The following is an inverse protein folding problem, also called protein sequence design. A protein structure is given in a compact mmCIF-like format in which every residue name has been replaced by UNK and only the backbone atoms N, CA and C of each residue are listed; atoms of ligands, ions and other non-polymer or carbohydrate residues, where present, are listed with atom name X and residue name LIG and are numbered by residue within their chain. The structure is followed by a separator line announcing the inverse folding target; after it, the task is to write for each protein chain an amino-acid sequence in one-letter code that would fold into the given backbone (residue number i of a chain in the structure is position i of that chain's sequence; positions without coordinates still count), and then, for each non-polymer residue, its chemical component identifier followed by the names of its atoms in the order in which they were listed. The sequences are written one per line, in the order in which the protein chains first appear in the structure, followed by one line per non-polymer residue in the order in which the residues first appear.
data_IF_673376248766
#
_entry.id   IF_673376248766
#
_cell.length_a   1.000
_cell.length_b   1.000
_cell.length_c   1.000
_cell.angle_alpha   90.00
_cell.angle_beta   90.00
_cell.angle_gamma   90.00
#
_symmetry.space_group_name_H-M   'P 1'
#
loop_
_entity.id
_entity.type
_entity.pdbx_description
1 polymer ?
#
# COMPACT_ATOMS: atom_id res chain seq x y z
N UNK A 1 3.70 5.61 2.79
CA UNK A 1 4.77 5.35 3.67
C UNK A 1 4.13 4.63 4.55
N UNK A 2 4.51 3.24 4.49
CA UNK A 2 4.12 2.05 5.74
C UNK A 2 4.99 2.51 6.45
N UNK A 3 4.43 2.64 8.06
CA UNK A 3 4.92 3.14 9.51
C UNK A 3 5.14 1.89 10.37
N UNK A 4 6.44 0.94 10.78
CA UNK A 4 6.47 -0.02 11.31
C UNK A 4 4.92 -0.16 12.92
N UNK A 5 5.08 1.06 13.50
CA UNK A 5 4.09 1.23 14.47
C UNK A 5 2.64 0.50 13.63
N UNK A 6 2.21 0.25 12.80
CA UNK A 6 1.04 0.54 11.89
C UNK A 6 0.86 -1.24 11.78
N UNK A 7 1.97 -2.05 11.73
CA UNK A 7 2.37 -3.17 11.48
C UNK A 7 1.71 -3.48 12.82
N UNK A 8 2.80 -3.50 14.01
CA UNK A 8 2.44 -3.43 15.41
C UNK A 8 1.26 -3.60 15.92
N UNK A 9 0.49 -2.50 15.55
CA UNK A 9 -0.92 -2.46 15.74
C UNK A 9 -2.14 -3.27 14.93
N UNK A 10 -1.88 -3.80 13.73
CA UNK A 10 -2.44 -4.43 13.28
C UNK A 10 -2.07 -5.93 13.66
N UNK A 11 -1.22 -6.18 14.07
CA UNK A 11 -0.73 -7.97 14.37
C UNK A 11 -1.49 -7.71 15.70
N UNK A 12 -1.31 -6.70 16.79
CA UNK A 12 -1.72 -7.08 18.39
C UNK A 12 -3.71 -6.95 18.27
N UNK A 13 -3.97 -6.78 16.81
CA UNK A 13 -5.52 -6.83 16.85
C UNK A 13 -5.97 -8.57 17.43
N UNK A 14 -6.58 -8.83 18.07
CA UNK A 14 -7.47 -9.85 19.01
C UNK A 14 -7.99 -10.99 17.50
N UNK A 15 -7.79 -11.20 16.93
CA UNK A 15 -8.78 -11.91 15.84
C UNK A 15 -7.65 -12.68 15.03
N UNK A 16 -7.96 -13.49 14.51
CA UNK A 16 -7.27 -14.58 13.22
C UNK A 16 -7.56 -13.35 12.20
N UNK A 17 -6.03 -12.87 11.68
CA UNK A 17 -5.34 -12.36 10.34
C UNK A 17 -3.98 -12.30 9.44
N UNK A 18 -4.10 -11.98 8.39
CA UNK A 18 -3.30 -12.68 7.81
C UNK A 18 -2.86 -11.03 6.80
N UNK A 19 -1.52 -10.74 7.05
CA UNK A 19 -0.79 -9.63 6.80
C UNK A 19 0.25 -9.73 5.68
N UNK A 20 -0.44 -9.66 4.19
CA UNK A 20 0.17 -9.66 2.84
C UNK A 20 0.77 -8.24 2.21
N UNK A 21 2.38 -8.41 2.35
CA UNK A 21 3.02 -7.08 1.86
C UNK A 21 3.35 -7.56 0.54
N UNK A 22 2.91 -6.93 -0.63
CA UNK A 22 3.53 -6.89 -1.89
C UNK A 22 4.52 -5.75 -2.50
N UNK A 23 5.66 -6.12 -2.01
CA UNK A 23 7.11 -5.12 -2.69
C UNK A 23 7.18 -5.23 -4.66
N UNK A 24 7.07 -4.23 -4.60
CA UNK A 24 8.14 -4.34 -6.14
C UNK A 24 8.50 -3.49 -6.25
N UNK A 25 9.87 -3.13 -7.04
CA UNK A 25 10.98 -2.53 -7.38
C UNK A 25 10.83 -2.10 -8.72
N UNK A 26 10.50 -0.73 -8.91
CA UNK A 26 10.24 -0.02 -9.79
C UNK A 26 11.50 0.55 -10.32
N UNK A 27 12.12 0.86 -12.27
CA UNK A 27 12.74 1.05 -12.39
C UNK A 27 13.16 2.30 -12.66
N UNK A 28 14.20 2.92 -12.43
CA UNK A 28 14.73 3.96 -11.95
C UNK A 28 14.29 5.04 -13.14
N UNK A 29 14.30 4.90 -14.40
CA UNK A 29 13.67 5.86 -15.24
C UNK A 29 12.47 5.64 -15.27
N UNK A 30 11.68 4.68 -15.15
CA UNK A 30 10.01 4.86 -15.62
C UNK A 30 9.34 5.03 -14.19
N UNK A 31 10.12 5.23 -12.73
CA UNK A 31 9.82 5.59 -11.34
C UNK A 31 9.92 7.23 -11.54
N UNK A 32 10.63 7.78 -12.51
CA UNK A 32 10.58 9.31 -12.74
C UNK A 32 9.95 9.38 -13.68
N UNK A 33 9.66 8.84 -14.43
CA UNK A 33 8.74 9.51 -15.59
C UNK A 33 6.95 9.52 -15.26
N UNK A 34 6.72 8.53 -14.04
CA UNK A 34 5.46 8.51 -13.21
C UNK A 34 5.08 9.29 -12.12
N UNK A 35 6.00 9.84 -11.41
CA UNK A 35 6.44 10.64 -10.79
C UNK A 35 6.00 12.71 -11.26
N UNK A 36 6.95 12.57 -12.47
CA UNK A 36 7.06 13.54 -12.90
C UNK A 36 5.23 13.84 -13.62
N UNK A 37 4.69 12.73 -14.33
CA UNK A 37 3.22 12.55 -14.53
C UNK A 37 2.58 13.26 -13.58
N UNK A 38 2.55 12.65 -11.98
CA UNK A 38 2.00 12.57 -10.93
C UNK A 38 2.02 14.08 -10.74
N UNK A 39 2.91 14.85 -10.61
CA UNK A 39 3.59 16.53 -10.29
C UNK A 39 2.87 17.14 -11.31
N UNK A 40 2.85 17.22 -12.25
CA UNK A 40 2.15 17.85 -13.41
C UNK A 40 0.40 17.87 -13.39
N UNK A 41 0.04 16.68 -13.32
CA UNK A 41 -1.44 16.75 -12.36
C UNK A 41 -2.23 16.94 -11.60
N UNK A 42 -0.76 16.87 -9.95
CA UNK A 42 -0.93 17.76 -9.07
C UNK A 42 -1.05 19.12 -9.62
N UNK A 43 -0.29 19.25 -9.96
CA UNK A 43 -0.12 20.89 -10.61
C UNK A 43 -1.30 21.92 -11.38
N UNK A 44 -1.92 21.23 -12.57
CA UNK A 44 -2.97 21.15 -13.15
C UNK A 44 -4.39 21.37 -12.10
N UNK A 45 -4.73 20.34 -11.66
CA UNK A 45 -5.81 20.44 -10.41
C UNK A 45 -5.81 20.98 -9.14
N UNK A 46 -5.02 21.83 -9.04
CA UNK A 46 -4.90 23.19 -8.31
C UNK A 46 -4.82 22.26 -6.84
N UNK A 47 -4.17 21.02 -6.66
CA UNK A 47 -3.60 20.66 -5.51
C UNK A 47 -2.80 21.73 -4.45
N UNK A 48 -2.58 21.55 -3.04
CA UNK A 48 -2.08 22.28 -2.83
C UNK A 48 -0.44 22.17 -2.94
N UNK A 49 0.06 23.54 -2.81
CA UNK A 49 1.22 23.47 -3.18
C UNK A 49 2.77 22.33 -1.98
N UNK A 50 2.14 22.25 -0.85
CA UNK A 50 2.63 21.28 -0.35
C UNK A 50 2.89 19.91 -0.75
N UNK A 51 2.00 19.44 -1.59
CA UNK A 51 1.55 18.24 -2.50
C UNK A 51 2.76 18.13 -3.62
N UNK A 52 3.02 19.30 -3.95
CA UNK A 52 3.83 19.27 -5.61
C UNK A 52 5.48 19.47 -5.20
N UNK A 53 5.64 20.10 -3.74
CA UNK A 53 7.19 19.92 -3.29
C UNK A 53 7.36 18.45 -2.75
N UNK A 54 6.35 17.55 -2.19
CA UNK A 54 6.76 16.54 -1.85
C UNK A 54 6.78 15.42 -2.91
N UNK A 55 6.12 15.97 -4.22
CA UNK A 55 6.52 15.00 -5.56
C UNK A 55 8.18 15.92 -5.94
N UNK A 56 8.28 16.96 -5.56
CA UNK A 56 9.73 17.52 -5.61
C UNK A 56 10.98 17.09 -5.11
N UNK A 57 10.47 16.91 -3.91
CA UNK A 57 12.03 16.18 -2.73
C UNK A 57 11.60 14.61 -2.98
N UNK A 58 10.52 13.80 -3.92
CA UNK A 58 10.87 12.38 -3.84
C UNK A 58 11.69 12.26 -5.24
N UNK A 59 11.18 13.18 -6.80
CA UNK A 59 12.12 13.19 -7.19
C UNK A 59 13.71 13.39 -7.02
N UNK A 60 14.17 14.59 -6.35
CA UNK A 60 15.55 14.85 -5.97
C UNK A 60 16.06 13.60 -5.52
N UNK A 61 15.41 12.79 -4.47
CA UNK A 61 15.57 12.03 -3.81
C UNK A 61 16.01 10.88 -4.52
N UNK A 62 15.22 10.52 -5.44
CA UNK A 62 15.52 9.36 -6.51
C UNK A 62 16.72 9.82 -7.54
N UNK A 63 17.07 11.35 -8.37
CA UNK A 63 17.70 11.38 -8.66
C UNK A 63 19.21 11.26 -8.00
N UNK A 64 19.06 11.53 -6.62
CA UNK A 64 20.60 11.14 -5.35
C UNK A 64 20.75 9.77 -5.53
N UNK A 65 19.82 9.24 -5.60
CA UNK A 65 19.88 7.39 -5.36
C UNK A 65 20.89 6.25 -5.96
N UNK A 66 21.83 7.02 -6.35
CA UNK A 66 22.95 6.43 -7.24
C UNK A 66 23.95 6.53 -6.30
N UNK A 67 23.97 7.53 -5.31
CA UNK A 67 25.10 7.61 -3.88
C UNK A 67 24.35 6.63 -3.21
N UNK A 68 23.27 6.60 -2.89
CA UNK A 68 22.55 6.51 -1.28
C UNK A 68 21.64 4.65 -1.66
N UNK A 69 21.98 3.95 -2.75
CA UNK A 69 21.33 2.46 -3.03
C UNK A 69 19.82 2.61 -2.37
N UNK A 70 19.13 3.84 -2.62
CA UNK A 70 17.72 3.97 -2.52
C UNK A 70 16.46 3.63 -3.68
N UNK A 71 16.00 2.95 -3.76
CA UNK A 71 14.86 2.58 -4.90
C UNK A 71 13.53 3.01 -4.36
N UNK A 72 12.93 2.95 -5.84
CA UNK A 72 11.40 3.42 -5.44
C UNK A 72 10.62 2.11 -5.76
N UNK A 73 10.19 1.91 -4.63
CA UNK A 73 9.18 0.73 -5.08
C UNK A 73 7.71 0.61 -4.71
N UNK A 74 7.14 0.25 -5.57
CA UNK A 74 5.68 -0.15 -5.71
C UNK A 74 5.47 -1.16 -4.43
N UNK A 75 3.90 -0.57 -3.63
CA UNK A 75 4.36 -1.01 -2.04
C UNK A 75 2.34 -1.32 -2.45
N UNK A 76 1.99 -2.94 -1.90
CA UNK A 76 0.64 -3.20 -1.89
C UNK A 76 0.56 -3.91 -0.45
N UNK A 77 -0.43 -3.33 0.39
CA UNK A 77 -1.30 -4.29 1.47
C UNK A 77 -1.80 -4.92 1.50
N UNK A 78 -2.53 -5.87 1.57
CA UNK A 78 -3.80 -6.38 1.99
C UNK A 78 -3.95 -7.45 3.19
N UNK A 79 -4.88 -6.82 4.01
CA UNK A 79 -5.25 -7.90 5.06
C UNK A 79 -6.32 -8.80 5.10
N UNK A 80 -6.12 -9.60 5.17
CA UNK A 80 -7.03 -11.25 5.31
C UNK A 80 -7.63 -11.65 6.38
N UNK A 81 -8.99 -11.17 6.86
CA UNK A 81 -9.75 -11.87 7.84
C UNK A 81 -10.38 -13.01 8.19
N UNK A 82 -9.92 -13.91 9.19
CA UNK A 82 -10.61 -15.21 9.44
C UNK A 82 -11.42 -14.83 10.67
N UNK A 83 -12.53 -15.75 10.58
CA UNK A 83 -13.16 -16.06 11.65
C UNK A 83 -14.40 -16.68 11.63
N UNK A 84 -15.04 -17.53 12.68
CA UNK A 84 -15.50 -18.59 12.86
C UNK A 84 -17.54 -17.88 12.53
N UNK A 85 -17.54 -16.85 12.98
CA UNK A 85 -18.60 -16.06 12.74
C UNK A 85 -18.61 -14.90 11.83
N UNK A 86 -19.37 -14.41 11.05
CA UNK A 86 -19.54 -13.19 11.00
C UNK A 86 -19.49 -12.08 12.02
N UNK A 87 -19.79 -11.68 12.97
CA UNK A 87 -19.31 -11.08 14.33
C UNK A 87 -17.98 -10.89 14.29
N UNK A 88 -17.28 -11.98 14.26
CA UNK A 88 -16.07 -12.11 14.15
C UNK A 88 -14.96 -11.40 13.66
N UNK A 89 -15.35 -11.52 12.47
CA UNK A 89 -14.95 -10.99 11.11
C UNK A 89 -15.62 -9.30 11.21
N UNK A 90 -16.94 -8.85 11.48
CA UNK A 90 -17.39 -7.80 11.18
C UNK A 90 -16.38 -6.66 12.65
N UNK A 91 -16.10 -7.24 13.75
CA UNK A 91 -15.10 -7.25 15.10
C UNK A 91 -13.62 -6.51 13.97
N UNK A 92 -13.03 -7.53 13.74
CA UNK A 92 -12.17 -7.68 13.00
C UNK A 92 -11.31 -6.43 12.07
N UNK A 93 -13.05 -6.59 10.78
CA UNK A 93 -13.04 -5.16 10.04
C UNK A 93 -13.04 -4.03 10.65
N UNK A 94 -13.95 -3.92 11.86
CA UNK A 94 -13.95 -2.33 12.08
C UNK A 94 -12.26 -2.00 12.91
N UNK A 95 -11.99 -3.11 13.91
CA UNK A 95 -10.37 -2.71 14.46
C UNK A 95 -9.30 -2.07 13.36
N UNK A 96 -9.12 -3.30 12.16
CA UNK A 96 -8.44 -3.02 11.13
C UNK A 96 -9.03 -1.42 10.70
N UNK A 97 -10.25 -1.55 10.36
CA UNK A 97 -10.40 0.19 10.00
C UNK A 97 -10.22 1.33 10.60
N UNK A 98 -9.83 1.08 12.11
CA UNK A 98 -9.84 2.06 13.25
C UNK A 98 -8.53 2.28 13.28
N UNK A 99 -7.49 1.69 12.88
CA UNK A 99 -6.54 1.33 13.69
C UNK A 99 -5.39 2.00 11.57
N UNK A 100 -5.85 1.69 10.38
CA UNK A 100 -5.10 2.63 9.44
C UNK A 100 -5.98 3.84 9.08
N UNK A 101 -7.28 4.30 9.97
CA UNK A 101 -7.43 5.68 9.78
C UNK A 101 -6.48 6.50 10.57
N UNK A 102 -6.15 5.91 12.03
CA UNK A 102 -5.30 6.46 12.92
C UNK A 102 -3.89 6.89 12.17
N UNK A 103 -3.76 5.98 11.26
CA UNK A 103 -2.43 6.46 9.90
C UNK A 103 -2.42 6.81 9.02
N UNK A 104 -3.92 7.58 8.54
CA UNK A 104 -3.82 8.32 7.46
C UNK A 104 -4.20 7.16 6.55
N UNK A 105 -4.53 6.07 6.15
CA UNK A 105 -4.53 5.04 5.67
C UNK A 105 -6.12 4.90 4.99
N UNK A 106 -6.67 4.79 4.27
CA UNK A 106 -7.75 4.63 4.04
C UNK A 106 -8.10 2.94 3.16
N UNK A 107 -8.60 2.10 4.03
CA UNK A 107 -8.63 0.60 3.87
C UNK A 107 -9.84 0.26 2.86
N UNK A 108 -9.79 -0.27 1.71
CA UNK A 108 -10.93 -0.69 0.94
C UNK A 108 -10.95 -1.97 0.92
N UNK A 109 -12.69 -2.42 1.30
CA UNK A 109 -12.75 -4.05 1.06
C UNK A 109 -13.34 -4.25 -0.32
N UNK A 110 -12.36 -5.70 -0.38
CA UNK A 110 -12.26 -6.25 -1.64
C UNK A 110 -13.56 -7.24 -1.64
N UNK A 111 -14.21 -7.33 -2.35
CA UNK A 111 -15.40 -8.54 -2.99
C UNK A 111 -15.55 -9.44 -3.93
N UNK A 112 -15.06 -8.98 -5.08
CA UNK A 112 -14.58 -10.10 -5.98
C UNK A 112 -13.44 -10.55 -6.44
N UNK A 113 -12.49 -10.10 -5.96
CA UNK A 113 -10.81 -10.53 -5.98
C UNK A 113 -10.59 -11.13 -4.70
N UNK A 114 -11.34 -11.30 -3.77
CA UNK A 114 -11.03 -11.99 -2.06
C UNK A 114 -10.25 -13.58 -2.69
N UNK A 115 -10.88 -14.00 -3.51
CA UNK A 115 -10.34 -15.30 -3.57
C UNK A 115 -8.69 -15.11 -4.06
N UNK A 116 -8.94 -14.39 -5.47
CA UNK A 116 -7.31 -14.31 -6.05
C UNK A 116 -6.45 -13.47 -4.86
N UNK A 117 -6.77 -13.06 -4.23
CA UNK A 117 -6.08 -12.03 -3.22
C UNK A 117 -5.25 -13.46 -1.77
N UNK A 118 -6.51 -14.17 -1.83
CA UNK A 118 -6.23 -15.69 -0.79
C UNK A 118 -5.26 -16.02 -1.34
N UNK A 119 -5.13 -16.84 -2.66
CA UNK A 119 -4.37 -17.55 -3.03
C UNK A 119 -2.81 -16.73 -3.42
N UNK A 120 -2.80 -15.54 -3.69
CA UNK A 120 -1.71 -14.93 -4.06
C UNK A 120 -1.10 -15.02 -2.90
N UNK A 121 -1.28 -15.62 -1.61
CA UNK A 121 -0.46 -15.61 0.05
C UNK A 121 0.17 -16.31 -0.20
N UNK A 122 0.36 -17.71 -1.06
CA UNK A 122 0.83 -18.63 -1.40
C UNK A 122 1.99 -19.08 -1.96
N UNK A 123 3.03 -18.88 -1.73
CA UNK A 123 4.61 -18.73 -2.20
C UNK A 123 4.31 -19.85 -3.70
N UNK A 124 5.24 -18.95 -4.92
CA UNK A 124 5.14 -19.69 -5.94
C UNK A 124 4.12 -19.21 -6.90
N UNK A 125 3.13 -18.38 -6.46
CA UNK A 125 1.69 -18.27 -6.72
C UNK A 125 1.54 -16.74 -7.93
N UNK A 126 2.50 -16.12 -7.44
CA UNK A 126 2.94 -14.64 -8.10
C UNK A 126 2.44 -14.15 -9.05
N UNK A 127 2.02 -14.91 -9.99
CA UNK A 127 1.53 -14.69 -11.53
C UNK A 127 0.27 -14.23 -11.54
N UNK A 128 -0.68 -14.61 -10.54
CA UNK A 128 -1.66 -14.19 -11.19
C UNK A 128 -2.54 -13.58 -10.64
N UNK A 129 -1.94 -12.50 -10.36
CA UNK A 129 -2.86 -11.03 -9.65
C UNK A 129 -1.78 -9.96 -10.39
N UNK A 130 -1.46 -9.40 -11.26
CA UNK A 130 -2.08 -8.18 -11.74
C UNK A 130 -3.00 -7.72 -12.50
N UNK A 131 -4.19 -8.15 -11.77
CA UNK A 131 -5.09 -7.00 -11.90
C UNK A 131 -5.10 -5.82 -11.66
N UNK A 132 -4.64 -5.08 -12.10
CA UNK A 132 -4.48 -3.65 -12.58
C UNK A 132 -6.00 -3.38 -12.56
N UNK A 133 -6.38 -2.83 -11.44
CA UNK A 133 -7.81 -1.93 -11.60
C UNK A 133 -7.56 -0.45 -11.95
#
# INVERSE_FOLDING_TARGET
YMDEAMVASLLAIDCELTLLHNVRPIFKPHARALLMQQQRMATMTSFSADVVEQYSEVLAAIEDSDTNHQALTEYAMAVILRGETKADIDFGESEVQRICRLFGVTPVREGWVTQATFFNQKPCRGHIATCRG
#
